data_IF_316272813383
#
_entry.id   IF_316272813383
#
_cell.length_a   1.000
_cell.length_b   1.000
_cell.length_c   1.000
_cell.angle_alpha   90.00
_cell.angle_beta   90.00
_cell.angle_gamma   90.00
#
_symmetry.space_group_name_H-M   'P 1'
#
loop_
_entity.id
_entity.type
_entity.pdbx_description
1 polymer ?
#
# COMPACT_ATOMS: atom_id res chain seq x y z
N UNK A 1 18.23 -3.15 -28.92
CA UNK A 1 16.98 -3.15 -27.99
C UNK A 1 16.35 -2.16 -28.93
N UNK A 2 16.08 -0.91 -29.71
CA UNK A 2 14.99 -0.60 -30.79
C UNK A 2 14.62 -1.66 -31.59
N UNK A 3 15.49 -1.97 -32.16
CA UNK A 3 15.55 -2.89 -33.54
C UNK A 3 13.98 -3.84 -32.81
N UNK A 4 14.51 -4.79 -32.00
CA UNK A 4 13.92 -5.80 -31.07
C UNK A 4 12.47 -5.55 -30.87
N UNK A 5 12.48 -4.43 -30.46
CA UNK A 5 10.65 -4.33 -30.37
C UNK A 5 10.09 -3.85 -31.77
N UNK A 6 10.82 -2.72 -32.36
CA UNK A 6 9.84 -2.58 -33.85
C UNK A 6 10.09 -3.81 -34.51
N UNK A 7 11.03 -4.70 -34.52
CA UNK A 7 9.89 -6.32 -34.95
C UNK A 7 9.03 -6.87 -34.64
N UNK A 8 8.98 -6.97 -32.66
CA UNK A 8 8.39 -7.77 -31.78
C UNK A 8 6.56 -6.78 -31.83
N UNK A 9 6.86 -5.64 -31.91
CA UNK A 9 5.37 -4.77 -32.30
C UNK A 9 4.66 -5.20 -33.62
N UNK A 10 5.70 -4.82 -34.83
CA UNK A 10 5.42 -5.54 -35.96
C UNK A 10 4.88 -6.94 -35.79
N UNK A 11 5.59 -7.89 -35.45
CA UNK A 11 4.72 -9.05 -35.58
C UNK A 11 3.49 -9.07 -34.89
N UNK A 12 3.27 -8.26 -33.43
CA UNK A 12 2.22 -8.54 -33.00
C UNK A 12 1.00 -7.98 -33.77
N UNK A 13 1.29 -7.14 -34.42
CA UNK A 13 0.29 -6.17 -34.93
C UNK A 13 0.10 -6.84 -36.88
N UNK A 14 0.85 -7.68 -37.23
CA UNK A 14 0.96 -7.86 -38.76
C UNK A 14 -0.11 -8.55 -39.21
N UNK A 15 -0.83 -7.80 -39.65
CA UNK A 15 -2.28 -8.56 -40.64
C UNK A 15 -1.68 -9.75 -41.28
N UNK A 16 -1.44 -10.77 -40.68
CA UNK A 16 -1.66 -12.10 -41.52
C UNK A 16 -2.82 -12.57 -41.57
N UNK A 17 -3.24 -12.76 -43.31
CA UNK A 17 -4.04 -13.34 -43.99
C UNK A 17 -5.38 -14.17 -43.05
N UNK A 18 -5.41 -14.51 -41.79
CA UNK A 18 -5.94 -15.11 -41.40
C UNK A 18 -6.62 -14.33 -40.08
N UNK A 19 -7.87 -13.75 -40.03
CA UNK A 19 -8.68 -12.82 -39.17
C UNK A 19 -8.40 -13.94 -37.89
N UNK A 20 -8.43 -14.81 -37.95
CA UNK A 20 -9.03 -15.81 -36.41
C UNK A 20 -7.68 -15.66 -35.96
N UNK A 21 -6.21 -15.53 -36.14
CA UNK A 21 -5.11 -15.10 -35.10
C UNK A 21 -5.49 -14.20 -34.72
N UNK A 22 -5.52 -13.29 -35.57
CA UNK A 22 -5.63 -11.38 -35.15
C UNK A 22 -6.73 -11.56 -33.65
N UNK A 23 -7.82 -12.40 -33.92
CA UNK A 23 -8.54 -11.92 -33.12
C UNK A 23 -8.39 -12.75 -31.51
N UNK A 24 -7.59 -14.26 -31.49
CA UNK A 24 -7.10 -14.66 -30.31
C UNK A 24 -6.48 -13.42 -29.88
N UNK A 25 -5.11 -13.62 -30.63
CA UNK A 25 -3.82 -12.65 -29.39
C UNK A 25 -4.51 -11.55 -29.19
N UNK A 26 -5.42 -10.50 -29.67
CA UNK A 26 -6.35 -9.74 -29.24
C UNK A 26 -6.71 -9.96 -27.46
N UNK A 27 -7.89 -11.34 -27.81
CA UNK A 27 -8.37 -11.56 -26.40
C UNK A 27 -7.57 -12.71 -25.29
N UNK A 28 -6.61 -12.72 -26.09
CA UNK A 28 -5.31 -13.19 -24.83
C UNK A 28 -4.88 -12.17 -23.95
N UNK A 29 -4.60 -11.53 -24.95
CA UNK A 29 -3.69 -9.60 -24.12
C UNK A 29 -4.76 -9.04 -23.52
N UNK A 30 -5.86 -9.01 -23.78
CA UNK A 30 -7.26 -8.48 -22.79
C UNK A 30 -7.76 -8.99 -21.81
N UNK A 31 -7.27 -10.32 -22.15
CA UNK A 31 -7.60 -11.37 -20.67
C UNK A 31 -6.61 -11.52 -19.64
N UNK A 32 -5.47 -11.29 -20.00
CA UNK A 32 -4.62 -11.60 -19.22
C UNK A 32 -4.07 -10.03 -18.64
N UNK A 33 -4.50 -9.16 -18.92
CA UNK A 33 -4.45 -7.76 -18.80
C UNK A 33 -5.24 -7.51 -17.87
N UNK A 34 -7.00 -8.03 -18.07
CA UNK A 34 -7.92 -7.78 -17.17
C UNK A 34 -8.12 -8.68 -15.82
N UNK A 35 -7.23 -9.82 -16.46
CA UNK A 35 -7.01 -11.00 -14.79
C UNK A 35 -5.87 -10.20 -14.05
N UNK A 36 -4.43 -9.94 -14.62
CA UNK A 36 -3.76 -8.95 -13.78
C UNK A 36 -3.92 -7.67 -12.95
N UNK A 37 -4.87 -7.17 -13.67
CA UNK A 37 -5.89 -5.53 -13.10
C UNK A 37 -6.31 -6.42 -11.75
N UNK A 38 -7.48 -7.31 -12.19
CA UNK A 38 -8.26 -7.83 -10.81
C UNK A 38 -7.35 -8.15 -9.98
N UNK A 39 -6.27 -8.66 -9.90
CA UNK A 39 -5.47 -9.29 -9.17
C UNK A 39 -4.83 -8.06 -7.99
N UNK A 40 -4.33 -7.22 -8.84
CA UNK A 40 -3.20 -6.32 -8.41
C UNK A 40 -4.34 -5.04 -7.42
N UNK A 41 -5.46 -5.13 -8.29
CA UNK A 41 -6.92 -4.21 -7.52
C UNK A 41 -6.91 -4.30 -6.26
N UNK A 42 -7.48 -6.07 -6.04
CA UNK A 42 -7.62 -7.08 -4.78
C UNK A 42 -6.67 -6.78 -3.44
N UNK A 43 -5.88 -6.83 -4.08
CA UNK A 43 -4.10 -6.90 -3.07
C UNK A 43 -4.19 -5.49 -2.83
N UNK A 44 -4.05 -4.01 -3.62
CA UNK A 44 -4.25 -3.02 -3.29
C UNK A 44 -5.23 -2.73 -2.54
N UNK A 45 -6.91 -2.72 -2.74
CA UNK A 45 -7.73 -2.53 -1.59
C UNK A 45 -7.67 -3.14 -0.45
N UNK A 46 -6.89 -4.57 0.01
CA UNK A 46 -6.76 -5.25 1.32
C UNK A 46 -5.66 -5.01 1.97
N UNK A 47 -3.85 -4.42 1.56
CA UNK A 47 -3.47 -4.04 2.04
C UNK A 47 -4.11 -2.47 2.71
N UNK A 48 -4.49 -1.79 2.01
CA UNK A 48 -4.95 -0.59 2.35
C UNK A 48 -6.03 -0.83 3.26
N UNK A 49 -6.82 -1.52 3.37
CA UNK A 49 -7.81 -1.77 4.04
C UNK A 49 -7.70 -2.36 5.58
N UNK A 50 -6.32 -3.34 5.32
CA UNK A 50 -5.31 -4.05 6.74
C UNK A 50 -4.55 -2.58 7.24
N UNK A 51 -4.02 -1.32 6.75
CA UNK A 51 -3.50 -0.59 7.42
C UNK A 51 -4.35 0.48 8.16
N UNK A 52 -5.80 0.73 7.48
CA UNK A 52 -6.75 1.37 7.86
C UNK A 52 -7.30 0.97 9.68
N UNK A 53 -7.44 -0.72 9.59
CA UNK A 53 -8.02 -1.34 10.45
C UNK A 53 -7.03 -1.11 11.48
N UNK A 54 -5.94 -1.33 10.83
CA UNK A 54 -5.17 -1.83 12.48
C UNK A 54 -4.44 -0.53 13.24
N UNK A 55 -4.83 0.73 12.13
CA UNK A 55 -4.58 1.90 12.41
C UNK A 55 -5.99 2.29 13.62
N UNK A 56 -7.06 1.75 13.32
CA UNK A 56 -8.15 2.09 13.98
C UNK A 56 -8.08 1.17 15.45
N UNK A 57 -7.84 0.05 14.69
CA UNK A 57 -7.37 -0.80 16.09
C UNK A 57 -6.44 -0.33 17.21
N UNK A 58 -5.56 0.10 16.97
CA UNK A 58 -4.09 0.58 17.41
C UNK A 58 -4.07 1.82 17.89
N UNK A 59 -4.87 3.11 17.36
CA UNK A 59 -4.58 4.28 16.99
C UNK A 59 -5.32 4.46 18.92
N UNK A 60 -5.92 4.18 19.27
CA UNK A 60 -6.60 4.43 20.61
C UNK A 60 -5.58 3.96 21.87
N UNK A 61 -4.51 3.48 21.92
CA UNK A 61 -3.74 2.69 22.87
C UNK A 61 -2.71 3.98 22.60
N UNK A 62 -2.46 4.35 24.09
CA UNK A 62 -0.78 4.98 24.26
C UNK A 62 -0.05 4.40 24.32
N UNK A 63 1.09 4.25 23.22
CA UNK A 63 2.03 3.31 23.55
C UNK A 63 3.03 3.25 24.51
N UNK A 64 3.07 4.40 25.84
CA UNK A 64 3.58 4.63 26.49
C UNK A 64 2.80 5.11 27.76
N UNK A 65 3.08 4.54 28.89
CA UNK A 65 2.05 4.89 30.17
C UNK A 65 3.08 5.23 30.95
N UNK A 66 2.98 6.18 32.01
CA UNK A 66 4.41 6.93 32.52
C UNK A 66 3.38 6.72 33.68
N UNK A 67 3.65 6.19 35.04
CA UNK A 67 3.20 6.01 36.22
C UNK A 67 4.18 6.46 37.59
N UNK A 68 3.33 7.47 38.27
CA UNK A 68 4.55 6.87 39.78
C UNK A 68 4.20 5.88 40.63
N UNK A 69 5.37 5.25 41.01
CA UNK A 69 5.45 4.06 42.12
C UNK A 69 5.08 3.87 42.70
N UNK A 70 4.71 5.07 44.10
CA UNK A 70 4.37 5.35 44.84
C UNK A 70 4.24 6.60 45.68
N UNK A 71 2.76 6.71 45.51
CA UNK A 71 1.57 7.98 45.20
C UNK A 71 0.51 8.31 44.54
N UNK A 72 0.25 9.55 44.51
CA UNK A 72 -0.69 10.74 43.45
C UNK A 72 0.47 11.62 42.31
N UNK A 73 0.56 11.58 41.08
CA UNK A 73 1.62 11.90 40.03
C UNK A 73 1.49 13.45 40.82
N UNK A 74 2.79 13.80 41.01
CA UNK A 74 3.32 15.55 41.52
C UNK A 74 4.18 15.54 40.23
N UNK A 75 3.39 17.16 39.96
CA UNK A 75 3.92 18.10 38.61
C UNK A 75 4.04 17.72 37.11
N UNK A 76 2.61 16.89 36.86
CA UNK A 76 2.44 16.25 35.69
C UNK A 76 2.70 17.44 34.80
N UNK A 77 2.30 18.66 34.58
CA UNK A 77 2.90 19.46 33.72
C UNK A 77 4.21 19.96 33.26
N UNK A 78 5.23 19.68 34.43
CA UNK A 78 6.83 20.15 34.09
C UNK A 78 7.19 18.97 33.37
N UNK A 79 6.26 17.30 33.75
CA UNK A 79 6.62 15.77 33.07
C UNK A 79 6.08 16.15 31.76
N UNK A 80 4.64 16.51 31.11
CA UNK A 80 4.20 16.62 30.21
C UNK A 80 5.31 17.39 29.56
N UNK A 81 5.42 18.24 29.39
CA UNK A 81 6.67 19.19 28.91
C UNK A 81 7.80 18.62 28.60
N UNK A 82 8.48 18.40 29.41
CA UNK A 82 10.04 17.32 29.25
C UNK A 82 9.44 16.37 28.45
N UNK A 83 8.56 15.34 28.22
CA UNK A 83 8.67 14.46 27.72
C UNK A 83 8.21 14.41 26.23
N UNK A 84 7.46 16.03 25.84
CA UNK A 84 7.21 16.15 24.00
C UNK A 84 8.33 16.47 24.41
N UNK A 85 9.51 17.05 24.44
CA UNK A 85 10.45 17.74 23.96
C UNK A 85 11.53 15.96 23.44
N UNK A 86 11.37 14.96 24.26
CA UNK A 86 12.07 14.13 23.57
C UNK A 86 11.91 13.42 22.02
N UNK A 87 12.90 13.22 21.52
CA UNK A 87 12.78 12.30 20.13
C UNK A 87 11.72 11.19 19.92
N UNK A 88 11.08 11.05 19.71
CA UNK A 88 10.16 9.62 19.49
C UNK A 88 8.53 10.04 19.41
N UNK A 89 8.25 11.32 20.49
CA UNK A 89 7.07 11.28 21.00
C UNK A 89 6.10 12.08 20.18
N UNK A 90 5.39 11.19 19.70
CA UNK A 90 3.97 12.10 18.88
C UNK A 90 2.69 12.93 19.82
N UNK A 91 2.78 12.64 20.56
CA UNK A 91 1.70 13.65 21.69
C UNK A 91 2.14 12.67 23.02
N UNK A 92 2.02 13.73 24.20
CA UNK A 92 2.05 13.44 25.81
C UNK A 92 0.56 13.84 26.31
N UNK A 93 -0.10 13.10 27.22
CA UNK A 93 -1.51 13.00 27.52
C UNK A 93 -1.29 13.02 28.88
#
# INVERSE_FOLDING_TARGET
MSFEFFISLRYLKAKRKQVFVSIITFLSIGGIALGVAALIIVLAVMNGFETDLRNKILGMNSHILLMEHTGPMKDYDKLAKNVEVLNGVVAST
#
